data_IF_210272678631
#
_entry.id   IF_210272678631
#
_cell.length_a   1.000
_cell.length_b   1.000
_cell.length_c   1.000
_cell.angle_alpha   90.00
_cell.angle_beta   90.00
_cell.angle_gamma   90.00
#
_symmetry.space_group_name_H-M   'P 1'
#
loop_
_entity.id
_entity.type
_entity.pdbx_description
1 polymer ?
#
# COMPACT_ATOMS: atom_id res chain seq x y z
N UNK A 1 4.26 -45.93 -1.43
CA UNK A 1 3.17 -45.39 -1.18
C UNK A 1 3.29 -43.56 -1.09
N UNK A 2 1.93 -43.32 -1.46
CA UNK A 2 2.32 -42.37 -1.97
C UNK A 2 2.90 -41.09 -1.76
N UNK A 3 3.05 -40.35 -2.53
CA UNK A 3 3.99 -39.01 -1.97
C UNK A 3 3.43 -37.68 -1.79
N UNK A 4 1.92 -37.92 -1.64
CA UNK A 4 0.85 -36.96 -2.08
C UNK A 4 1.51 -36.09 -0.30
N UNK A 5 1.61 -34.88 -0.39
CA UNK A 5 0.84 -33.78 0.51
C UNK A 5 0.15 -33.84 1.22
N UNK A 6 0.67 -33.86 2.68
CA UNK A 6 -0.79 -34.01 3.15
C UNK A 6 -1.87 -32.87 3.21
N UNK A 7 -2.94 -32.94 2.87
CA UNK A 7 -4.26 -32.00 2.46
C UNK A 7 -4.81 -31.29 4.03
N UNK A 8 -3.77 -31.91 5.17
CA UNK A 8 -4.85 -31.50 6.60
C UNK A 8 -4.15 -29.60 7.00
N UNK A 9 -5.18 -29.41 6.65
CA UNK A 9 -5.37 -27.86 7.85
C UNK A 9 -4.41 -26.47 7.55
N UNK A 10 -5.22 -26.14 6.88
CA UNK A 10 -4.78 -24.12 6.63
C UNK A 10 -5.32 -23.58 7.89
N UNK A 11 -5.72 -23.97 8.67
CA UNK A 11 -6.36 -23.03 9.87
C UNK A 11 -5.57 -22.29 11.08
N UNK A 12 -4.19 -23.01 11.44
CA UNK A 12 -3.37 -22.15 12.16
C UNK A 12 -2.45 -21.27 11.34
N UNK A 13 -2.02 -19.97 11.91
CA UNK A 13 -1.26 -18.96 11.61
C UNK A 13 -0.45 -18.79 12.93
N UNK A 14 1.02 -20.07 12.67
CA UNK A 14 2.00 -20.00 13.25
C UNK A 14 3.12 -19.17 13.17
N UNK A 15 3.27 -17.81 14.30
CA UNK A 15 3.94 -16.86 13.97
C UNK A 15 5.39 -17.77 14.53
N UNK A 16 6.30 -17.44 13.40
CA UNK A 16 7.79 -18.12 13.48
C UNK A 16 8.64 -16.50 13.06
N UNK A 17 9.91 -16.39 14.24
CA UNK A 17 10.81 -15.56 14.56
C UNK A 17 11.39 -16.06 13.21
N UNK A 18 12.13 -15.10 12.23
CA UNK A 18 13.11 -15.12 11.02
C UNK A 18 14.27 -14.57 11.48
N UNK A 19 15.77 -15.20 11.60
CA UNK A 19 16.75 -14.65 11.18
C UNK A 19 17.32 -13.86 10.19
N UNK A 20 17.85 -12.35 10.22
CA UNK A 20 18.52 -11.92 9.44
C UNK A 20 19.80 -10.75 9.44
N UNK A 21 21.06 -11.19 9.50
CA UNK A 21 22.53 -10.58 9.25
C UNK A 21 22.16 -9.71 8.38
N UNK A 22 22.70 -8.24 7.97
CA UNK A 22 22.96 -7.47 6.41
C UNK A 22 21.99 -7.13 5.57
N UNK A 23 21.06 -6.37 6.28
CA UNK A 23 20.13 -5.33 4.89
C UNK A 23 20.57 -3.57 5.63
N UNK A 24 21.24 -3.46 5.10
CA UNK A 24 21.83 -1.91 4.78
C UNK A 24 20.99 -1.01 3.27
N UNK A 25 20.49 0.05 3.62
CA UNK A 25 19.92 1.01 2.49
C UNK A 25 19.41 0.74 1.09
N UNK A 26 18.13 1.51 0.66
CA UNK A 26 17.98 2.44 0.71
C UNK A 26 16.52 2.09 0.12
N UNK A 27 15.60 3.00 0.47
CA UNK A 27 14.56 3.39 -0.03
C UNK A 27 13.52 3.86 1.40
N UNK A 28 13.49 4.74 2.06
CA UNK A 28 12.52 5.46 2.94
C UNK A 28 11.31 5.55 2.91
N UNK A 29 10.54 4.63 2.84
CA UNK A 29 9.12 4.45 3.25
C UNK A 29 8.93 4.15 4.02
N UNK A 30 8.10 5.16 5.60
CA UNK A 30 7.96 4.31 7.12
C UNK A 30 6.24 3.55 6.28
N UNK A 31 6.61 2.27 6.38
CA UNK A 31 5.09 1.60 6.13
C UNK A 31 5.45 0.12 7.36
N UNK A 32 4.18 0.33 8.05
CA UNK A 32 4.02 -0.91 8.74
C UNK A 32 3.76 -2.43 7.99
N UNK A 33 5.14 -2.96 7.82
CA UNK A 33 4.43 -4.36 7.46
C UNK A 33 4.47 -5.25 8.50
N UNK A 34 3.71 -5.81 8.31
CA UNK A 34 2.58 -7.29 8.91
C UNK A 34 3.27 -7.99 7.83
N UNK A 35 4.23 -8.84 8.74
CA UNK A 35 4.47 -9.69 7.83
C UNK A 35 3.33 -10.85 8.48
N UNK A 36 3.10 -11.67 7.13
CA UNK A 36 1.99 -13.00 7.94
C UNK A 36 2.22 -13.87 6.68
N UNK A 37 3.43 -14.77 6.94
CA UNK A 37 3.95 -15.78 6.33
C UNK A 37 3.09 -16.89 6.21
N UNK A 38 2.82 -17.45 4.70
CA UNK A 38 2.43 -18.89 4.76
C UNK A 38 3.27 -19.75 5.37
N UNK A 39 2.93 -20.53 6.20
CA UNK A 39 3.65 -21.26 6.43
C UNK A 39 4.35 -22.55 5.69
N UNK A 40 5.77 -22.88 5.22
CA UNK A 40 6.72 -23.24 4.28
C UNK A 40 7.06 -24.34 5.16
N UNK A 41 6.33 -25.82 4.55
CA UNK A 41 7.35 -26.73 4.93
C UNK A 41 8.08 -27.52 3.80
N UNK A 42 8.89 -27.82 3.52
CA UNK A 42 9.58 -28.14 2.76
C UNK A 42 9.66 -29.67 2.99
N UNK A 43 10.23 -30.65 2.40
CA UNK A 43 10.39 -32.01 2.45
C UNK A 43 12.03 -32.04 2.73
N UNK A 44 12.21 -32.78 3.69
CA UNK A 44 13.49 -32.93 4.25
C UNK A 44 14.05 -33.80 3.42
N UNK A 45 14.61 -34.16 2.54
CA UNK A 45 14.99 -35.78 1.67
C UNK A 45 16.37 -37.02 2.39
N UNK A 46 16.94 -35.88 3.77
CA UNK A 46 17.83 -36.68 4.82
C UNK A 46 17.14 -37.01 5.95
N UNK A 47 15.88 -36.26 6.22
CA UNK A 47 15.11 -36.62 7.63
C UNK A 47 13.68 -37.55 7.17
N UNK A 48 13.45 -37.78 6.12
CA UNK A 48 12.01 -38.48 5.44
C UNK A 48 10.94 -37.93 6.10
N UNK A 49 10.97 -36.31 6.50
CA UNK A 49 10.41 -35.70 7.42
C UNK A 49 10.07 -34.45 6.54
N UNK A 50 8.65 -33.96 6.82
CA UNK A 50 8.12 -32.14 6.40
C UNK A 50 8.85 -31.83 7.77
N UNK A 51 9.30 -30.39 7.34
CA UNK A 51 10.20 -29.69 8.06
C UNK A 51 9.82 -28.12 7.94
N UNK A 52 9.48 -27.34 8.89
CA UNK A 52 9.45 -26.03 9.13
C UNK A 52 11.00 -25.19 8.88
N UNK A 53 11.93 -25.29 8.97
CA UNK A 53 13.17 -24.57 9.68
C UNK A 53 13.81 -23.99 8.21
N UNK A 54 13.65 -24.39 7.08
CA UNK A 54 14.07 -24.60 6.20
C UNK A 54 13.86 -23.35 5.15
N UNK A 55 12.78 -22.82 5.27
CA UNK A 55 12.64 -21.24 4.38
C UNK A 55 13.39 -20.11 5.10
N UNK A 56 14.04 -19.84 4.36
CA UNK A 56 14.97 -19.41 5.21
C UNK A 56 14.71 -17.18 4.10
N UNK A 57 14.86 -18.04 2.62
CA UNK A 57 14.36 -16.99 1.55
C UNK A 57 13.05 -15.82 1.69
N UNK A 58 12.92 -15.12 1.67
CA UNK A 58 11.76 -13.99 2.30
C UNK A 58 11.75 -13.08 0.90
N UNK A 59 10.14 -13.16 0.16
CA UNK A 59 9.60 -12.20 -0.71
C UNK A 59 8.65 -11.42 0.31
N UNK A 60 8.73 -10.08 0.30
CA UNK A 60 7.63 -9.12 0.24
C UNK A 60 6.66 -8.96 -1.14
N UNK A 61 5.46 -9.07 -0.65
CA UNK A 61 4.69 -8.92 -1.89
C UNK A 61 3.63 -7.63 -1.41
N UNK A 62 3.09 -7.13 -2.37
CA UNK A 62 2.42 -5.68 -1.93
C UNK A 62 1.71 -6.09 -2.83
N UNK A 63 -0.07 -6.34 -2.44
CA UNK A 63 -0.94 -5.74 -3.61
C UNK A 63 -1.52 -4.64 -3.61
N UNK A 64 -2.40 -4.06 -4.43
CA UNK A 64 -3.06 -3.10 -4.45
C UNK A 64 -4.26 -3.73 -5.62
N UNK A 65 -5.38 -2.85 -4.62
CA UNK A 65 -6.71 -3.11 -5.14
C UNK A 65 -7.26 -1.45 -5.44
N UNK A 66 -7.71 -2.24 -6.54
CA UNK A 66 -8.62 -0.83 -7.23
C UNK A 66 -9.33 0.34 -6.35
N UNK A 67 -9.65 0.84 -7.11
CA UNK A 67 -10.75 2.49 -6.27
C UNK A 67 -12.41 2.16 -7.28
N UNK A 68 -12.88 1.30 -8.36
CA UNK A 68 -13.54 1.09 -8.50
C UNK A 68 -14.92 0.64 -7.19
N UNK A 69 -15.89 0.86 -7.87
CA UNK A 69 -17.26 0.34 -6.57
C UNK A 69 -16.96 -1.19 -6.64
N UNK A 70 -17.29 -1.53 -5.66
CA UNK A 70 -17.57 -3.29 -5.36
C UNK A 70 -15.92 -4.03 -5.92
N UNK A 71 -15.05 -2.97 -5.95
CA UNK A 71 -14.05 -3.68 -5.43
C UNK A 71 -13.23 -4.08 -4.84
N UNK A 72 -14.15 -4.75 -3.63
CA UNK A 72 -13.75 -4.80 -2.31
C UNK A 72 -13.34 -7.00 -2.44
N UNK A 73 -12.30 -7.66 -2.13
CA UNK A 73 -12.80 -8.77 -1.94
C UNK A 73 -12.36 -9.74 -0.11
N UNK A 74 -13.80 -10.34 0.15
CA UNK A 74 -14.09 -11.48 1.20
C UNK A 74 -13.67 -12.67 0.98
N UNK A 75 -13.68 -13.10 -0.36
CA UNK A 75 -13.38 -14.35 -0.82
C UNK A 75 -11.71 -14.72 -0.68
N UNK A 76 -11.07 -16.00 -0.92
CA UNK A 76 -10.31 -16.43 0.00
C UNK A 76 -9.20 -16.16 -1.70
N UNK A 77 -8.07 -15.82 -1.33
CA UNK A 77 -7.03 -15.40 -2.53
C UNK A 77 -6.34 -16.47 -2.55
N UNK A 78 -5.85 -16.89 -3.67
CA UNK A 78 -4.54 -17.64 -3.61
C UNK A 78 -3.52 -17.37 -4.88
N UNK A 79 -2.95 -17.66 -4.85
CA UNK A 79 -1.28 -17.13 -5.87
C UNK A 79 -0.72 -18.19 -5.96
N UNK A 80 0.23 -18.77 -7.20
CA UNK A 80 1.46 -19.44 -7.45
C UNK A 80 2.25 -18.37 -8.25
N UNK A 81 3.29 -18.38 -7.75
CA UNK A 81 4.33 -17.43 -8.44
C UNK A 81 5.62 -18.81 -9.13
N UNK A 82 6.05 -18.13 -10.02
CA UNK A 82 6.83 -18.89 -10.60
C UNK A 82 7.92 -17.89 -11.61
N UNK A 83 9.52 -18.25 -10.76
CA UNK A 83 10.30 -17.88 -11.12
C UNK A 83 11.42 -18.68 -12.07
N UNK A 84 13.02 -18.47 -11.96
CA UNK A 84 13.64 -19.28 -13.57
C UNK A 84 13.91 -21.30 -12.43
N UNK A 85 14.59 -20.50 -11.54
CA UNK A 85 15.10 -21.72 -10.41
C UNK A 85 14.04 -22.41 -10.05
N UNK A 86 12.70 -21.87 -9.58
CA UNK A 86 11.80 -22.25 -8.70
C UNK A 86 10.42 -22.14 -8.85
N UNK A 87 9.30 -22.83 -8.49
CA UNK A 87 7.63 -22.49 -8.10
C UNK A 87 7.50 -22.47 -7.03
N UNK A 88 6.63 -21.91 -6.34
CA UNK A 88 5.84 -21.59 -5.19
C UNK A 88 4.56 -22.32 -5.02
N UNK A 89 4.20 -23.56 -3.80
CA UNK A 89 3.40 -24.05 -3.75
C UNK A 89 1.95 -23.22 -3.75
N UNK A 90 0.92 -23.44 -3.69
CA UNK A 90 -0.20 -22.43 -3.54
C UNK A 90 -0.17 -21.74 -2.55
N UNK A 91 -0.01 -20.37 -2.20
CA UNK A 91 -0.27 -19.49 -1.41
C UNK A 91 -1.20 -18.52 -0.97
N UNK A 92 -1.81 -18.78 -0.01
CA UNK A 92 -3.20 -18.13 0.25
C UNK A 92 -2.73 -16.84 1.11
N UNK A 93 -3.92 -15.69 0.58
CA UNK A 93 -4.00 -14.64 1.16
C UNK A 93 -4.70 -14.38 2.56
N UNK A 94 -4.16 -13.86 3.51
CA UNK A 94 -4.91 -13.97 5.24
C UNK A 94 -4.44 -13.18 6.21
N UNK A 95 -4.97 -12.61 6.57
CA UNK A 95 -4.73 -11.70 7.79
C UNK A 95 -5.99 -11.93 9.34
N UNK A 96 -5.59 -12.76 10.00
CA UNK A 96 -6.61 -13.15 10.98
C UNK A 96 -6.97 -11.50 12.06
N UNK A 97 -6.18 -10.32 11.79
CA UNK A 97 -6.55 -9.19 12.76
C UNK A 97 -6.84 -8.74 12.05
N UNK A 98 -6.78 -8.10 10.81
CA UNK A 98 -7.53 -7.37 9.97
C UNK A 98 -9.06 -7.77 8.65
N UNK A 99 -9.26 -7.04 8.34
CA UNK A 99 -9.65 -7.55 6.61
C UNK A 99 -9.16 -6.82 5.73
N UNK A 100 -8.41 -7.62 4.56
CA UNK A 100 -7.68 -7.58 4.15
C UNK A 100 -8.38 -7.15 2.16
N UNK A 101 -7.57 -6.33 1.38
CA UNK A 101 -7.59 -6.80 -0.09
C UNK A 101 -9.59 -5.52 -0.29
N UNK A 102 -9.26 -4.64 0.50
CA UNK A 102 -10.48 -3.46 0.82
C UNK A 102 -10.48 -2.55 -0.43
N UNK A 103 -11.43 -1.62 -0.95
CA UNK A 103 -11.58 -0.82 -1.54
C UNK A 103 -10.29 0.42 -1.76
N UNK A 104 -9.30 0.22 -3.04
CA UNK A 104 -8.42 1.37 -2.53
C UNK A 104 -7.51 1.21 -1.76
N UNK A 105 -7.24 0.37 -1.15
CA UNK A 105 -6.21 -0.53 0.20
C UNK A 105 -4.84 -0.85 -0.72
N UNK A 106 -4.01 -1.37 0.04
CA UNK A 106 -2.73 -1.60 -0.12
C UNK A 106 -2.50 -2.48 0.86
N UNK A 107 -2.33 -3.95 0.57
CA UNK A 107 -1.95 -4.89 1.26
C UNK A 107 -0.31 -5.32 1.28
N UNK A 108 0.52 -5.46 2.69
CA UNK A 108 2.13 -6.05 2.36
C UNK A 108 1.78 -7.47 3.25
N UNK A 109 2.10 -8.49 2.44
CA UNK A 109 2.43 -9.76 2.91
C UNK A 109 3.81 -10.36 3.02
N UNK A 110 4.31 -11.04 3.10
CA UNK A 110 5.55 -11.39 3.57
C UNK A 110 5.37 -13.09 3.30
N UNK A 111 6.09 -13.53 2.14
CA UNK A 111 6.07 -15.25 1.51
C UNK A 111 7.61 -15.40 1.86
N UNK A 112 7.58 -16.80 2.80
CA UNK A 112 8.43 -17.58 3.18
C UNK A 112 9.40 -18.87 1.49
N UNK A 113 10.35 -18.99 1.17
CA UNK A 113 10.55 -20.43 0.56
C UNK A 113 11.67 -20.59 0.47
N UNK A 114 11.72 -22.20 0.82
CA UNK A 114 13.00 -22.64 0.82
C UNK A 114 14.33 -22.27 0.32
N UNK A 115 14.28 -21.82 -1.03
CA UNK A 115 14.90 -21.69 -2.13
C UNK A 115 14.90 -20.44 -2.94
N UNK A 116 15.99 -19.61 -3.29
CA UNK A 116 15.41 -18.01 -4.16
C UNK A 116 14.61 -18.64 -5.59
N UNK A 117 13.46 -17.86 -5.97
CA UNK A 117 12.72 -18.45 -7.34
C UNK A 117 13.76 -17.63 -8.33
N UNK A 118 14.50 -16.94 -8.20
CA UNK A 118 15.24 -16.91 -9.29
C UNK A 118 14.92 -15.24 -9.95
N UNK A 119 15.15 -15.09 -11.23
CA UNK A 119 14.33 -14.43 -11.93
C UNK A 119 12.77 -14.86 -12.24
N UNK A 120 12.05 -13.78 -11.88
CA UNK A 120 10.64 -14.27 -11.66
C UNK A 120 10.29 -13.94 -13.00
N UNK A 121 9.04 -15.06 -14.02
CA UNK A 121 8.42 -14.87 -15.17
C UNK A 121 6.73 -14.81 -15.34
N UNK A 122 6.69 -15.09 -14.24
CA UNK A 122 4.87 -15.11 -13.78
C UNK A 122 4.33 -15.33 -12.48
N UNK A 123 3.41 -14.48 -12.18
CA UNK A 123 2.12 -14.86 -11.18
C UNK A 123 0.95 -15.59 -11.77
N UNK A 124 0.40 -16.74 -11.17
CA UNK A 124 -0.93 -17.03 -11.09
C UNK A 124 -1.93 -16.73 -10.10
N UNK A 125 -2.94 -15.89 -10.33
CA UNK A 125 -3.48 -15.54 -9.05
C UNK A 125 -4.76 -15.89 -9.03
N UNK A 126 -5.24 -15.81 -8.32
CA UNK A 126 -7.03 -16.80 -8.11
C UNK A 126 -8.00 -16.51 -6.73
N UNK A 127 -9.32 -16.19 -6.82
CA UNK A 127 -10.10 -16.43 -5.48
C UNK A 127 -10.93 -17.78 -5.70
N UNK A 128 -11.74 -17.89 -4.69
CA UNK A 128 -12.81 -19.05 -4.61
C UNK A 128 -14.40 -18.77 -4.81
N UNK A 129 -14.29 -17.43 -4.79
CA UNK A 129 -15.76 -16.70 -5.09
C UNK A 129 -16.65 -17.27 -4.33
N UNK A 130 -16.00 -16.96 -2.82
CA UNK A 130 -16.91 -17.79 -2.00
C UNK A 130 -17.73 -16.28 -1.05
N UNK A 131 -17.16 -15.08 -1.49
CA UNK A 131 -17.56 -13.67 -0.83
C UNK A 131 -19.24 -13.64 -1.24
N UNK A 132 -19.64 -12.60 -0.51
CA UNK A 132 -21.29 -12.75 -0.21
C UNK A 132 -21.81 -11.21 -1.18
N UNK A 133 -22.56 -11.47 -2.60
CA UNK A 133 -22.78 -10.23 -3.13
C UNK A 133 -21.80 -9.79 -3.98
N UNK A 134 -21.74 -8.27 -3.76
CA UNK A 134 -20.62 -7.10 -4.18
C UNK A 134 -19.34 -7.81 -3.53
N UNK A 135 -18.76 -8.45 -2.71
CA UNK A 135 -18.13 -9.10 -1.98
C UNK A 135 -17.00 -9.82 -2.74
N UNK A 136 -17.91 -10.57 -3.90
CA UNK A 136 -17.52 -11.95 -4.47
C UNK A 136 -16.05 -11.10 -5.58
N UNK A 137 -16.91 -10.10 -5.90
CA UNK A 137 -16.16 -9.45 -7.28
C UNK A 137 -15.02 -8.67 -6.34
N UNK A 138 -13.81 -8.74 -6.98
CA UNK A 138 -12.60 -8.08 -6.92
C UNK A 138 -11.91 -7.65 -8.07
N UNK A 139 -11.07 -6.43 -7.66
CA UNK A 139 -10.46 -5.35 -9.22
C UNK A 139 -9.22 -5.83 -8.55
N UNK A 140 -8.19 -6.30 -9.37
CA UNK A 140 -6.73 -5.90 -8.71
C UNK A 140 -6.02 -4.84 -9.83
N UNK A 141 -5.65 -3.43 -9.54
CA UNK A 141 -4.73 -2.97 -10.01
C UNK A 141 -3.21 -3.73 -10.48
N UNK A 142 -2.49 -3.93 -9.25
CA UNK A 142 -1.39 -4.60 -9.72
C UNK A 142 -0.64 -4.96 -8.59
N UNK A 143 0.20 -6.37 -8.73
CA UNK A 143 0.84 -6.50 -7.59
C UNK A 143 2.67 -6.46 -7.49
N UNK A 144 2.75 -6.23 -6.31
CA UNK A 144 4.97 -5.89 -6.51
C UNK A 144 5.19 -7.18 -5.70
N UNK A 145 6.52 -7.82 -6.67
CA UNK A 145 6.86 -8.90 -5.62
C UNK A 145 8.20 -8.13 -5.68
N UNK A 146 9.05 -8.59 -4.13
CA UNK A 146 10.14 -7.51 -3.79
C UNK A 146 11.14 -9.05 -3.17
N UNK A 147 12.65 -9.42 -4.08
CA UNK A 147 13.03 -10.26 -3.31
C UNK A 147 13.74 -9.19 -1.89
N UNK A 148 13.76 -9.93 -0.71
CA UNK A 148 13.98 -8.77 0.38
C UNK A 148 15.64 -9.08 0.64
N UNK A 149 16.25 -10.68 -0.10
CA UNK A 149 17.89 -10.21 -0.13
C UNK A 149 18.53 -9.82 -1.07
N UNK A 150 17.78 -10.03 -2.24
CA UNK A 150 18.77 -9.06 -3.40
C UNK A 150 18.28 -7.48 -3.49
N UNK A 151 16.93 -7.28 -3.26
CA UNK A 151 16.36 -5.83 -3.28
C UNK A 151 15.72 -5.76 -5.13
N UNK A 152 16.03 -6.77 -5.40
CA UNK A 152 15.02 -6.77 -6.90
C UNK A 152 13.46 -6.91 -7.18
N UNK A 153 13.03 -6.24 -7.87
CA UNK A 153 11.42 -5.68 -7.84
C UNK A 153 10.70 -6.24 -9.09
N UNK A 154 9.53 -7.27 -8.89
CA UNK A 154 9.26 -7.50 -10.13
C UNK A 154 7.35 -6.71 -10.20
N UNK A 155 6.64 -6.09 -11.10
CA UNK A 155 5.72 -5.77 -10.57
C UNK A 155 4.64 -6.77 -11.62
N UNK A 156 3.51 -7.11 -11.70
CA UNK A 156 2.44 -8.31 -11.98
C UNK A 156 1.50 -6.53 -12.42
N UNK A 157 0.89 -6.52 -13.89
CA UNK A 157 0.32 -5.39 -14.20
C UNK A 157 -1.25 -6.49 -14.11
N UNK A 158 -2.10 -6.31 -13.12
CA UNK A 158 -3.77 -6.81 -13.89
C UNK A 158 -4.65 -5.95 -14.33
N UNK A 159 -4.46 -4.84 -13.51
CA UNK A 159 -5.98 -3.92 -13.92
C UNK A 159 -7.16 -4.67 -14.08
N UNK A 160 -7.43 -5.42 -13.78
CA UNK A 160 -8.49 -6.41 -14.44
C UNK A 160 -9.69 -6.70 -13.04
N UNK A 161 -10.97 -7.37 -13.41
CA UNK A 161 -11.70 -7.55 -12.14
C UNK A 161 -11.53 -9.22 -12.46
N UNK A 162 -11.69 -9.26 -11.08
CA UNK A 162 -11.75 -11.33 -10.85
C UNK A 162 -12.96 -11.51 -10.56
N UNK A 163 -13.94 -11.67 -11.63
CA UNK A 163 -15.42 -11.59 -10.93
C UNK A 163 -16.31 -12.78 -11.87
N UNK A 164 -17.04 -13.57 -11.57
CA UNK A 164 -17.98 -14.19 -12.16
C UNK A 164 -18.69 -12.80 -13.12
N UNK A 165 -19.52 -12.05 -12.49
CA UNK A 165 -20.48 -11.17 -12.88
C UNK A 165 -19.97 -9.98 -13.54
N UNK A 166 -18.64 -9.89 -13.43
CA UNK A 166 -18.04 -8.40 -13.75
C UNK A 166 -16.94 -8.66 -14.98
N UNK A 167 -16.75 -7.88 -15.85
CA UNK A 167 -15.48 -7.70 -16.66
C UNK A 167 -15.60 -8.79 -17.90
N UNK A 168 -14.61 -9.76 -17.89
CA UNK A 168 -14.91 -10.90 -18.85
C UNK A 168 -15.11 -12.55 -18.01
N UNK A 169 -15.65 -12.57 -17.20
CA UNK A 169 -16.30 -13.32 -15.86
C UNK A 169 -15.14 -14.26 -15.68
N UNK A 170 -13.75 -13.84 -15.37
CA UNK A 170 -12.57 -14.69 -15.27
C UNK A 170 -12.55 -14.30 -14.19
N UNK A 171 -12.25 -15.72 -13.12
CA UNK A 171 -11.70 -15.33 -11.66
C UNK A 171 -10.15 -15.90 -11.41
N UNK A 172 -9.68 -16.40 -12.32
CA UNK A 172 -8.05 -16.90 -12.23
C UNK A 172 -7.43 -16.57 -13.27
N UNK A 173 -6.46 -15.58 -13.48
CA UNK A 173 -4.69 -15.03 -14.30
C UNK A 173 -4.09 -15.19 -14.00
N UNK A 174 -3.28 -15.74 -15.14
CA UNK A 174 -2.11 -15.75 -15.21
C UNK A 174 -1.31 -14.56 -15.26
N UNK A 175 -0.43 -13.67 -14.99
CA UNK A 175 -0.28 -12.25 -14.80
C UNK A 175 1.63 -12.43 -14.95
N UNK A 176 2.20 -11.94 -16.31
CA UNK A 176 3.39 -11.83 -16.54
C UNK A 176 4.24 -11.06 -16.08
N UNK A 177 5.33 -10.86 -15.77
CA UNK A 177 6.11 -10.01 -14.86
C UNK A 177 6.35 -8.64 -16.27
N UNK A 178 5.77 -7.23 -15.59
CA UNK A 178 5.49 -6.09 -16.38
C UNK A 178 6.72 -5.94 -17.11
N UNK A 179 7.17 -6.08 -18.53
CA UNK A 179 8.04 -5.27 -19.62
C UNK A 179 8.65 -3.67 -18.58
N UNK A 180 9.63 -3.03 -18.89
CA UNK A 180 9.90 -1.39 -19.00
C UNK A 180 9.24 -0.88 -19.20
N UNK A 181 8.55 -1.13 -20.42
CA UNK A 181 7.45 -0.01 -20.93
C UNK A 181 6.05 -0.64 -20.62
N UNK A 182 5.58 -1.37 -20.47
CA UNK A 182 4.24 -1.67 -19.46
C UNK A 182 4.22 -1.16 -18.31
N UNK A 183 5.47 -0.97 -17.17
CA UNK A 183 5.73 0.37 -16.46
C UNK A 183 5.57 1.80 -16.87
N UNK A 184 6.05 1.96 -17.87
CA UNK A 184 5.59 3.12 -18.24
C UNK A 184 4.27 3.73 -18.87
N UNK A 185 3.26 2.60 -19.23
CA UNK A 185 2.53 2.98 -20.18
C UNK A 185 1.59 4.08 -18.88
N UNK A 186 1.38 5.20 -19.75
CA UNK A 186 0.80 6.77 -18.98
C UNK A 186 -0.36 6.53 -18.60
N UNK A 187 -1.01 5.74 -18.93
CA UNK A 187 -3.07 5.35 -18.41
C UNK A 187 -2.60 5.37 -16.70
N UNK A 188 -1.63 4.38 -16.34
CA UNK A 188 -1.67 3.88 -14.85
C UNK A 188 -1.12 4.79 -14.37
N UNK A 189 0.34 5.70 -14.67
CA UNK A 189 0.84 6.66 -14.06
C UNK A 189 -0.05 7.79 -14.34
N UNK A 190 -0.30 8.45 -15.06
CA UNK A 190 -1.34 9.08 -15.25
C UNK A 190 -2.50 9.40 -14.62
N UNK A 191 -3.25 7.70 -14.35
CA UNK A 191 -4.53 8.25 -13.36
C UNK A 191 -4.23 7.20 -11.96
N UNK A 192 -2.86 7.13 -11.59
CA UNK A 192 -2.54 7.19 -10.16
C UNK A 192 -1.98 8.38 -9.51
N UNK A 193 -1.28 8.99 -10.82
CA UNK A 193 -0.36 10.44 -10.38
C UNK A 193 -1.54 11.69 -10.48
N UNK A 194 -2.55 11.61 -11.59
CA UNK A 194 -3.09 12.37 -11.68
C UNK A 194 -4.67 12.74 -9.91
N UNK A 195 -4.66 11.30 -10.16
CA UNK A 195 -5.22 10.93 -8.50
C UNK A 195 -4.90 11.43 -7.16
N UNK A 196 -3.35 11.14 -6.79
CA UNK A 196 -2.99 11.28 -6.23
C UNK A 196 -2.54 12.45 -5.75
N UNK A 197 -2.34 13.24 -7.39
CA UNK A 197 -2.31 14.82 -7.19
C UNK A 197 -3.95 15.67 -6.61
N UNK A 198 -4.66 15.16 -6.97
CA UNK A 198 -6.04 15.70 -6.97
C UNK A 198 -6.71 15.43 -5.48
N UNK A 199 -6.39 13.81 -4.99
CA UNK A 199 -6.51 13.28 -3.11
C UNK A 199 -6.16 14.07 -2.66
N UNK A 200 -4.33 14.31 -2.99
CA UNK A 200 -3.77 14.92 -1.73
C UNK A 200 -3.24 16.11 -2.09
N UNK A 201 -3.11 16.89 -3.50
CA UNK A 201 -2.54 18.07 -4.11
C UNK A 201 -4.00 19.20 -3.59
N UNK A 202 -5.28 18.76 -3.29
CA UNK A 202 -6.57 19.93 -3.49
C UNK A 202 -7.15 19.68 -2.19
N UNK A 203 -7.24 20.53 -1.40
CA UNK A 203 -7.78 20.65 -0.57
C UNK A 203 -9.24 19.71 -0.42
N UNK A 204 -9.92 20.74 -1.01
CA UNK A 204 -11.51 19.74 -1.27
C UNK A 204 -11.84 18.60 -1.69
N UNK A 205 -11.23 18.47 -3.14
CA UNK A 205 -11.64 16.62 -3.36
C UNK A 205 -10.95 15.86 -2.18
N UNK A 206 -9.64 15.90 -1.69
CA UNK A 206 -8.96 15.51 -0.45
C UNK A 206 -10.37 15.47 0.44
N UNK A 207 -11.02 15.71 0.66
CA UNK A 207 -11.76 15.41 1.55
C UNK A 207 -12.88 13.96 1.51
N UNK A 208 -13.70 14.31 0.23
CA UNK A 208 -14.36 13.10 -0.19
C UNK A 208 -13.22 12.09 -0.80
N UNK A 209 -11.83 12.14 -1.69
CA UNK A 209 -11.09 11.02 -2.22
C UNK A 209 -10.27 10.96 -1.35
N UNK A 210 -9.62 11.11 -0.11
CA UNK A 210 -9.20 11.10 0.73
C UNK A 210 -8.16 9.40 0.85
N UNK A 211 -6.95 9.11 0.26
CA UNK A 211 -6.66 8.03 -0.19
C UNK A 211 -6.36 7.20 1.55
N UNK A 212 -5.99 5.98 1.21
CA UNK A 212 -6.23 5.09 2.41
C UNK A 212 -4.97 5.75 3.73
N UNK A 213 -4.14 6.01 2.64
CA UNK A 213 -2.58 6.27 3.38
C UNK A 213 -2.69 7.77 3.78
N UNK A 214 -3.31 8.38 3.38
CA UNK A 214 -3.19 9.96 3.69
C UNK A 214 -3.04 10.52 5.31
N UNK A 215 -1.69 11.02 5.63
CA UNK A 215 -1.81 11.49 7.41
C UNK A 215 -3.02 12.42 7.75
N UNK A 216 -3.83 12.96 6.65
CA UNK A 216 -4.87 13.96 7.29
C UNK A 216 -6.05 13.31 7.37
N UNK A 217 -6.61 13.63 8.41
CA UNK A 217 -7.67 12.85 9.16
C UNK A 217 -9.11 13.40 8.00
N UNK A 218 -10.25 13.04 7.70
CA UNK A 218 -11.51 13.88 7.50
C UNK A 218 -11.90 14.56 7.96
N UNK A 219 -11.47 14.61 8.95
CA UNK A 219 -11.81 15.72 10.51
C UNK A 219 -11.56 16.76 10.06
N UNK A 220 -9.90 16.94 9.90
CA UNK A 220 -9.21 17.78 9.98
C UNK A 220 -9.26 18.27 8.48
N UNK A 221 -9.32 18.04 7.63
CA UNK A 221 -9.38 18.47 5.96
C UNK A 221 -10.82 18.83 6.16
N UNK A 222 -11.76 18.27 6.76
CA UNK A 222 -13.00 19.57 6.87
C UNK A 222 -12.73 20.43 7.53
N UNK A 223 -12.33 20.52 8.74
CA UNK A 223 -11.87 21.79 9.38
C UNK A 223 -11.13 22.62 8.64
N UNK A 224 -10.10 22.67 8.37
CA UNK A 224 -9.53 23.78 7.17
C UNK A 224 -10.40 24.02 5.69
N UNK A 225 -11.15 23.68 5.26
CA UNK A 225 -12.09 23.75 4.50
C UNK A 225 -13.18 24.97 5.23
N UNK A 226 -13.77 24.98 6.07
CA UNK A 226 -14.45 25.22 6.46
C UNK A 226 -13.47 26.68 7.14
N UNK A 227 -12.44 26.47 7.61
CA UNK A 227 -11.95 27.34 8.33
C UNK A 227 -11.66 28.74 6.74
N UNK A 228 -11.39 28.09 5.80
CA UNK A 228 -10.92 28.40 4.25
C UNK A 228 -12.10 29.22 3.93
N UNK A 229 -13.42 28.56 3.76
CA UNK A 229 -14.93 29.65 3.68
C UNK A 229 -15.53 30.51 4.46
N UNK A 230 -15.07 30.31 5.72
CA UNK A 230 -15.12 31.50 6.87
C UNK A 230 -14.45 32.43 6.59
N UNK A 231 -12.92 32.60 6.17
CA UNK A 231 -11.84 33.63 5.75
C UNK A 231 -12.63 34.15 4.56
N UNK A 232 -12.94 33.31 3.15
CA UNK A 232 -13.73 34.05 1.91
C UNK A 232 -15.18 34.78 2.42
N UNK A 233 -15.67 34.23 3.17
CA UNK A 233 -16.83 35.15 4.12
C UNK A 233 -16.50 36.14 4.05
N UNK A 234 -15.56 36.37 5.30
CA UNK A 234 -15.14 37.75 6.12
C UNK A 234 -14.36 38.29 4.90
N UNK A 235 -13.72 38.00 4.42
CA UNK A 235 -12.94 39.18 3.81
C UNK A 235 -13.67 39.80 2.91
N UNK A 236 -15.05 39.17 1.87
CA UNK A 236 -16.19 39.61 1.47
C UNK A 236 -16.71 40.63 2.13
N UNK A 237 -17.45 39.76 3.14
CA UNK A 237 -18.26 40.72 4.51
C UNK A 237 -16.80 42.43 4.28
N UNK A 238 -15.27 42.71 4.52
CA UNK A 238 -15.06 43.63 4.40
C UNK A 238 -15.39 44.71 3.10
N UNK A 239 -15.70 44.05 2.11
CA UNK A 239 -16.39 45.24 1.31
C UNK A 239 -17.79 45.30 0.76
N UNK A 240 -18.94 44.69 1.91
CA UNK A 240 -20.05 45.36 2.08
C UNK A 240 -20.29 46.11 2.09
N UNK A 241 -21.12 46.93 1.60
CA UNK A 241 -21.04 48.14 1.54
C UNK A 241 -20.35 49.58 1.00
N UNK A 242 -18.80 49.52 0.63
CA UNK A 242 -18.18 50.13 -0.05
C UNK A 242 -18.31 49.62 -1.59
N UNK A 243 -19.05 48.75 -2.38
CA UNK A 243 -19.09 48.76 -3.85
C UNK A 243 -20.48 49.34 -3.87
N UNK A 244 -20.84 50.23 -5.12
CA UNK A 244 -22.16 50.12 -4.75
C UNK A 244 -22.85 49.27 -5.63
N UNK A 245 -24.15 48.55 -5.31
CA UNK A 245 -24.56 47.46 -6.26
C UNK A 245 -25.15 47.96 -7.70
N UNK A 246 -25.05 48.91 -7.97
CA UNK A 246 -25.83 49.35 -9.33
C UNK A 246 -24.30 49.72 -10.96
N UNK A 247 -24.88 49.02 -11.62
CA UNK A 247 -23.71 48.97 -12.79
C UNK A 247 -23.10 50.21 -13.17
N UNK A 248 -22.06 50.19 -12.68
CA UNK A 248 -21.12 51.77 -13.40
C UNK A 248 -21.00 51.87 -14.85
N UNK A 249 -20.59 52.80 -15.22
CA UNK A 249 -20.09 53.31 -16.99
C UNK A 249 -18.98 51.99 -16.64
N UNK A 250 -18.94 51.21 -17.79
CA UNK A 250 -18.21 49.97 -18.15
C UNK A 250 -18.59 48.11 -17.52
N UNK A 251 -19.49 48.68 -17.42
CA UNK A 251 -20.14 47.21 -16.75
C UNK A 251 -20.24 45.88 -17.87
N UNK A 252 -20.19 44.44 -17.42
CA UNK A 252 -20.02 43.36 -18.57
C UNK A 252 -21.19 42.63 -17.99
N UNK A 253 -22.40 42.47 -19.46
CA UNK A 253 -22.89 41.69 -18.72
C UNK A 253 -23.03 40.38 -19.29
N UNK A 254 -23.35 39.30 -18.84
CA UNK A 254 -23.42 38.08 -19.71
C UNK A 254 -24.64 37.27 -18.78
N UNK A 255 -25.56 37.83 -19.94
CA UNK A 255 -26.97 37.18 -19.42
C UNK A 255 -27.54 37.94 -18.34
N UNK A 256 -28.38 37.39 -17.46
CA UNK A 256 -29.02 37.75 -16.06
C UNK A 256 -27.80 38.50 -14.73
N UNK A 257 -26.61 38.13 -15.40
CA UNK A 257 -25.49 38.54 -14.50
C UNK A 257 -24.22 39.87 -14.93
N UNK A 258 -24.69 40.79 -14.05
CA UNK A 258 -23.79 42.34 -14.58
C UNK A 258 -22.59 41.98 -13.88
N UNK A 259 -21.41 42.17 -14.24
CA UNK A 259 -20.36 42.71 -13.49
C UNK A 259 -19.36 43.71 -14.05
N UNK A 260 -19.53 44.77 -12.51
CA UNK A 260 -18.68 46.05 -12.61
C UNK A 260 -17.51 45.71 -12.68
N UNK A 261 -16.35 46.90 -13.16
CA UNK A 261 -14.91 46.74 -13.16
C UNK A 261 -14.47 47.19 -11.54
N UNK A 262 -15.38 47.61 -10.36
CA UNK A 262 -15.09 47.47 -9.07
C UNK A 262 -15.36 46.71 -8.43
N UNK A 263 -16.77 45.50 -8.63
CA UNK A 263 -16.72 44.12 -8.38
C UNK A 263 -15.35 43.00 -9.07
N UNK A 264 -15.17 43.69 -9.88
CA UNK A 264 -13.45 42.34 -10.15
C UNK A 264 -12.44 43.00 -9.83
N UNK A 265 -12.49 44.47 -9.04
CA UNK A 265 -10.98 44.77 -8.72
C UNK A 265 -11.58 43.73 -6.92
N UNK A 266 -12.60 44.03 -6.46
CA UNK A 266 -13.00 43.20 -5.22
C UNK A 266 -12.40 41.90 -4.67
N UNK A 267 -13.03 41.08 -6.11
CA UNK A 267 -12.55 39.72 -6.48
C UNK A 267 -11.18 39.48 -5.93
N UNK A 268 -10.49 40.55 -6.91
CA UNK A 268 -8.92 40.26 -7.30
C UNK A 268 -8.36 40.43 -5.95
N UNK A 269 -8.89 41.62 -5.25
CA UNK A 269 -8.07 42.06 -4.06
C UNK A 269 -8.52 41.00 -2.76
N UNK A 270 -10.35 40.45 -2.86
CA UNK A 270 -10.23 39.38 -2.26
C UNK A 270 -9.36 37.85 -2.05
N UNK A 271 -9.17 37.56 -3.39
CA UNK A 271 -8.13 36.36 -3.68
C UNK A 271 -6.99 36.30 -3.27
N UNK A 272 -5.98 37.95 -3.41
CA UNK A 272 -4.84 38.60 -2.75
C UNK A 272 -5.18 38.14 -1.44
N UNK A 273 -5.59 38.48 -0.52
CA UNK A 273 -6.11 38.73 0.64
C UNK A 273 -6.23 36.83 1.48
N UNK A 274 -6.95 35.86 1.00
CA UNK A 274 -7.51 35.07 1.43
C UNK A 274 -5.98 33.74 0.66
N UNK A 275 -5.19 34.19 -0.53
CA UNK A 275 -4.53 33.06 -1.14
C UNK A 275 -3.79 33.33 0.39
N UNK A 276 -2.43 34.02 0.71
CA UNK A 276 -1.47 33.47 1.79
C UNK A 276 -1.97 32.34 2.89
N UNK A 277 -2.97 32.85 3.65
CA UNK A 277 -3.33 32.11 4.51
C UNK A 277 -4.07 30.73 3.99
N UNK A 278 -4.29 30.31 2.71
CA UNK A 278 -4.63 29.12 2.13
C UNK A 278 -3.71 28.53 1.84
N UNK A 279 -2.45 29.32 1.40
CA UNK A 279 -1.55 28.89 0.89
C UNK A 279 -0.39 27.81 2.16
N UNK A 280 -0.49 28.80 3.49
CA UNK A 280 0.74 28.33 4.60
C UNK A 280 -0.45 27.36 5.18
N UNK A 281 -1.96 27.25 5.12
CA UNK A 281 -2.57 25.54 5.87
C UNK A 281 -2.16 24.59 4.76
N UNK A 282 -2.10 24.80 3.31
CA UNK A 282 -1.22 23.72 2.77
C UNK A 282 -0.18 23.29 3.04
N UNK A 283 0.87 23.94 2.87
CA UNK A 283 2.27 24.15 3.59
C UNK A 283 2.45 23.24 4.74
N UNK A 284 1.84 23.98 5.74
CA UNK A 284 2.05 23.29 7.07
C UNK A 284 1.44 21.73 7.41
N UNK A 285 0.12 21.68 6.43
CA UNK A 285 0.00 19.88 6.39
C UNK A 285 0.88 19.42 5.22
N UNK A 286 1.12 19.62 4.56
CA UNK A 286 2.30 18.96 3.98
C UNK A 286 3.75 18.33 4.01
N UNK A 287 4.20 19.84 5.36
CA UNK A 287 5.22 19.49 6.14
C UNK A 287 4.41 18.65 7.73
N UNK A 288 3.53 18.77 7.82
CA UNK A 288 2.99 17.88 8.94
C UNK A 288 3.59 16.45 9.31
N UNK A 289 4.46 16.55 10.35
CA UNK A 289 5.31 14.97 10.86
C UNK A 289 4.23 14.34 10.68
N UNK A 290 4.63 12.77 10.46
CA UNK A 290 4.21 11.72 10.60
C UNK A 290 3.68 11.58 11.46
N UNK A 291 2.66 10.95 12.03
CA UNK A 291 2.23 10.29 13.62
C UNK A 291 2.87 9.24 13.86
N UNK A 292 3.82 9.64 15.33
CA UNK A 292 4.37 8.14 15.46
C UNK A 292 4.03 6.84 15.22
N UNK A 293 4.18 5.95 14.08
CA UNK A 293 4.25 5.16 14.20
C UNK A 293 4.62 4.32 14.79
N UNK A 294 4.12 2.74 15.44
CA UNK A 294 5.00 1.96 16.08
C UNK A 294 5.87 1.66 14.92
N UNK A 295 7.06 1.11 15.40
CA UNK A 295 8.59 0.85 15.15
C UNK A 295 8.15 -0.45 14.19
N UNK A 296 8.79 -0.24 12.97
CA UNK A 296 8.46 -1.20 11.64
C UNK A 296 8.87 -3.14 12.71
N UNK A 297 7.51 -4.12 12.42
CA UNK A 297 8.06 -4.83 13.17
C UNK A 297 8.98 -5.84 12.80
N UNK A 298 8.80 -5.60 11.47
CA UNK A 298 10.35 -6.73 10.96
C UNK A 298 11.47 -5.62 11.36
N UNK A 299 11.52 -4.47 11.70
CA UNK A 299 13.43 -3.99 12.07
C UNK A 299 13.47 -4.11 13.22
N UNK A 300 12.21 -4.50 14.58
CA UNK A 300 12.55 -4.72 15.77
C UNK A 300 12.69 -6.57 16.19
N UNK A 301 11.84 -7.00 14.91
CA UNK A 301 12.42 -8.57 14.90
C UNK A 301 14.01 -8.62 14.41
N UNK A 302 14.40 -8.24 13.31
CA UNK A 302 15.73 -7.84 12.99
C UNK A 302 16.52 -7.55 14.22
N UNK A 303 16.58 -6.37 14.81
CA UNK A 303 17.27 -5.78 15.60
C UNK A 303 17.14 -7.57 17.45
N UNK A 304 16.02 -7.56 17.45
CA UNK A 304 15.77 -8.57 18.62
C UNK A 304 16.97 -9.82 18.44
N UNK A 305 17.00 -10.04 17.07
CA UNK A 305 17.53 -11.30 16.81
C UNK A 305 19.19 -11.08 16.23
N UNK A 306 19.39 -9.92 16.18
CA UNK A 306 21.20 -9.00 16.12
C UNK A 306 21.26 -9.34 17.68
N UNK A 307 20.79 -8.72 18.16
CA UNK A 307 20.96 -9.57 19.77
C UNK A 307 21.46 -11.02 20.12
N UNK A 308 19.89 -11.53 19.93
CA UNK A 308 20.48 -12.99 20.29
C UNK A 308 21.67 -14.16 19.67
N UNK A 309 21.69 -13.65 18.09
CA UNK A 309 22.67 -14.18 17.60
C UNK A 309 24.25 -13.62 18.14
N UNK A 310 24.34 -12.42 18.71
CA UNK A 310 25.68 -12.21 19.25
C UNK A 310 26.10 -12.34 20.97
N UNK A 311 24.79 -12.41 21.09
CA UNK A 311 24.38 -13.45 22.79
C UNK A 311 24.61 -14.81 22.84
N UNK A 312 24.98 -15.41 21.44
CA UNK A 312 25.03 -17.32 21.20
C UNK A 312 26.23 -17.11 21.16
N UNK A 313 27.15 -16.33 19.87
CA UNK A 313 28.37 -16.30 19.55
C UNK A 313 29.27 -16.31 20.79
N UNK A 314 28.79 -14.91 21.45
CA UNK A 314 29.47 -14.78 23.17
C UNK A 314 29.59 -16.15 23.87
N UNK A 315 28.58 -16.82 24.00
CA UNK A 315 28.55 -17.90 24.94
C UNK A 315 29.44 -19.31 24.45
N UNK A 316 29.25 -19.16 23.04
CA UNK A 316 30.24 -20.15 22.54
C UNK A 316 31.90 -19.87 22.82
N UNK A 317 31.91 -18.67 22.39
CA UNK A 317 33.35 -18.60 22.89
C UNK A 317 34.04 -18.38 24.36
N UNK A 318 32.79 -17.78 24.93
CA UNK A 318 33.58 -18.16 26.35
C UNK A 318 33.31 -19.73 26.77
N UNK A 319 32.50 -20.80 26.26
CA UNK A 319 32.88 -21.94 26.63
C UNK A 319 33.53 -22.80 25.69
N UNK A 320 33.99 -22.48 24.48
CA UNK A 320 35.30 -22.66 23.82
C UNK A 320 36.70 -22.45 24.69
N UNK A 321 36.43 -20.77 25.72
CA UNK A 321 37.57 -20.05 25.98
C UNK A 321 37.63 -21.55 27.60
N UNK A 322 36.21 -21.66 28.03
CA UNK A 322 36.47 -22.51 29.29
C UNK A 322 37.18 -23.99 29.08
N UNK A 323 36.58 -24.31 27.91
CA UNK A 323 37.15 -25.75 27.62
C UNK A 323 38.87 -25.77 27.36
N UNK A 324 39.49 -24.40 26.75
CA UNK A 324 40.92 -24.49 26.73
C UNK A 324 41.15 -24.20 28.06
N UNK A 325 40.80 -23.91 28.89
CA UNK A 325 41.61 -23.48 30.34
C UNK A 325 40.96 -24.94 31.22
N UNK A 326 40.54 -25.92 31.08
CA UNK A 326 40.49 -27.39 31.84
C UNK A 326 41.00 -27.97 31.13
N UNK A 327 41.92 -27.55 29.28
CA UNK A 327 42.65 -29.01 29.72
C UNK A 327 44.38 -28.21 29.47
#
# INVERSE_FOLDING_TARGET
MSRDCPQMFFDDPTSVNLTMSNMTHIYSTNYTVRVYTSGCLFYNTLSDSWDSDGCTYLYEILIITGNKTNSECDSKVQFILSGERDETDVRTLADPQRPILRRSATDSFVMATPRPLGQLSYLRIWHDNSGKGGTASWYLNFMVVRDVQTGEKWQFIANKWFAVEEGDGQIDRLLPVAGREQMLQFQHLFNTTSRRNLSDGHLWFSVFMRPPRSRFTRVQRVSACMALLYLSMLVNAMWYGLVPQQPGTGSISFGPFSLSPEQIGVGVMSNLIVFPPSFLIILLFRKSRPRHLKENRIEKAIESQRECSSTATFRLNVAASFVEAVL
#
